data_IF_797735746022
#
_entry.id   IF_797735746022
#
_cell.length_a   1.000
_cell.length_b   1.000
_cell.length_c   1.000
_cell.angle_alpha   90.00
_cell.angle_beta   90.00
_cell.angle_gamma   90.00
#
_symmetry.space_group_name_H-M   'P 1'
#
loop_
_entity.id
_entity.type
_entity.pdbx_description
1 polymer ?
#
# COMPACT_ATOMS: atom_id res chain seq x y z
N UNK A 1 44.98 2.93 -15.56
CA UNK A 1 44.15 2.43 -14.91
C UNK A 1 44.31 1.07 -14.70
N UNK A 2 44.41 0.59 -13.38
CA UNK A 2 44.25 -0.95 -13.05
C UNK A 2 42.87 -1.60 -13.43
N UNK A 3 42.64 -2.89 -13.99
CA UNK A 3 41.66 -3.58 -14.51
C UNK A 3 40.40 -3.56 -12.88
N UNK A 4 40.84 -3.76 -11.19
CA UNK A 4 40.10 -2.61 -10.28
C UNK A 4 39.80 -2.16 -10.53
N UNK A 5 40.68 -0.72 -10.84
CA UNK A 5 40.22 1.10 -10.86
C UNK A 5 38.61 1.09 -12.24
N UNK A 6 38.90 0.52 -13.34
CA UNK A 6 37.77 -0.16 -14.54
C UNK A 6 36.53 -1.13 -13.97
N UNK A 7 36.52 -1.61 -13.09
CA UNK A 7 35.98 -2.24 -12.68
C UNK A 7 34.92 -1.39 -11.62
N UNK A 8 35.43 -0.51 -10.81
CA UNK A 8 34.63 -0.01 -9.88
C UNK A 8 33.96 1.00 -10.48
N UNK A 9 34.86 1.76 -11.76
CA UNK A 9 34.39 3.12 -12.53
C UNK A 9 33.17 2.31 -13.45
N UNK A 10 32.95 1.23 -13.85
CA UNK A 10 31.97 0.34 -14.34
C UNK A 10 30.90 0.44 -13.68
N UNK A 11 31.22 -0.16 -11.98
CA UNK A 11 30.53 -0.21 -11.47
C UNK A 11 28.93 0.93 -11.11
N UNK A 12 30.18 1.75 -10.63
CA UNK A 12 29.56 3.32 -10.39
C UNK A 12 28.77 3.91 -11.36
N UNK A 13 29.10 3.66 -12.60
CA UNK A 13 28.61 4.25 -13.84
C UNK A 13 26.69 3.30 -13.88
N UNK A 14 26.74 2.28 -13.55
CA UNK A 14 25.64 1.26 -14.03
C UNK A 14 25.27 1.73 -12.52
N UNK A 15 25.17 2.13 -11.01
CA UNK A 15 24.62 2.65 -10.10
C UNK A 15 23.69 4.15 -10.31
N UNK A 16 24.67 4.70 -11.30
CA UNK A 16 23.89 5.79 -11.69
C UNK A 16 22.61 5.95 -12.77
N UNK A 17 22.30 4.72 -13.47
CA UNK A 17 21.56 4.46 -14.61
C UNK A 17 19.95 4.96 -13.48
N UNK A 18 19.38 5.57 -14.64
CA UNK A 18 18.02 5.40 -13.47
C UNK A 18 17.09 4.43 -13.73
N UNK A 19 17.40 3.27 -13.86
CA UNK A 19 16.63 2.15 -13.70
C UNK A 19 16.70 0.71 -12.51
N UNK A 20 17.54 1.17 -11.67
CA UNK A 20 17.99 0.43 -10.50
C UNK A 20 16.91 0.24 -9.47
N UNK A 21 16.31 -0.90 -9.21
CA UNK A 21 15.43 -0.96 -8.23
C UNK A 21 16.39 -0.83 -6.85
N UNK A 22 15.46 -0.29 -5.26
CA UNK A 22 16.22 -0.52 -4.15
C UNK A 22 17.21 -1.53 -3.84
N UNK A 23 16.91 -2.78 -4.12
CA UNK A 23 17.60 -3.67 -3.62
C UNK A 23 18.80 -3.92 -4.67
N UNK A 24 18.75 -3.63 -5.92
CA UNK A 24 19.90 -4.05 -6.87
C UNK A 24 20.95 -2.42 -6.78
N UNK A 25 20.54 -1.05 -6.03
CA UNK A 25 21.36 -0.78 -5.74
C UNK A 25 21.95 -0.39 -4.38
N UNK A 26 20.93 -1.42 -3.22
CA UNK A 26 21.98 -1.86 -1.95
C UNK A 26 23.11 -2.87 -2.46
N UNK A 27 22.54 -3.68 -3.13
CA UNK A 27 23.57 -4.85 -3.13
C UNK A 27 24.98 -4.34 -4.04
N UNK A 28 24.91 -2.96 -4.79
CA UNK A 28 26.25 -2.55 -5.38
C UNK A 28 26.64 -1.25 -4.53
N UNK A 29 26.02 -1.18 -3.46
CA UNK A 29 26.79 -0.55 -2.68
C UNK A 29 27.54 -1.64 -1.41
N UNK A 30 27.17 -2.65 -1.47
CA UNK A 30 27.47 -3.70 -0.57
C UNK A 30 28.53 -4.32 -1.12
N UNK A 31 28.48 -4.23 -2.76
CA UNK A 31 29.81 -4.92 -3.90
C UNK A 31 30.77 -4.04 -3.59
N UNK A 32 30.36 -2.07 -3.82
CA UNK A 32 31.76 -1.67 -3.32
C UNK A 32 32.21 -1.69 -2.20
N UNK A 33 31.75 -1.84 -1.26
CA UNK A 33 32.23 -2.03 -0.26
C UNK A 33 33.65 -3.19 -0.23
N UNK A 34 33.21 -4.54 -0.69
CA UNK A 34 33.70 -5.73 -0.40
C UNK A 34 34.45 -5.79 -1.58
N UNK A 35 34.70 -5.91 -2.68
CA UNK A 35 35.53 -5.58 -3.46
C UNK A 35 36.79 -4.24 -3.58
N UNK A 36 36.21 -3.56 -3.44
CA UNK A 36 37.04 -1.97 -3.32
C UNK A 36 37.54 -1.65 -2.38
N UNK A 37 36.64 -2.47 -1.15
CA UNK A 37 37.40 -1.74 0.15
C UNK A 37 36.61 -0.40 0.58
N UNK A 38 35.62 0.38 -0.02
CA UNK A 38 35.29 1.50 -0.20
C UNK A 38 34.34 1.74 0.93
N UNK A 39 34.66 2.44 1.58
CA UNK A 39 33.81 3.23 2.90
C UNK A 39 32.49 3.84 2.64
N UNK A 40 31.27 3.97 3.45
CA UNK A 40 29.93 4.66 3.26
C UNK A 40 30.48 5.98 2.81
N UNK A 41 31.24 6.21 3.04
CA UNK A 41 31.47 7.89 2.91
C UNK A 41 32.13 8.46 1.38
N UNK A 42 33.38 7.36 1.18
CA UNK A 42 33.74 7.62 0.16
C UNK A 42 32.81 7.24 -1.29
N UNK A 43 31.86 6.14 -0.77
CA UNK A 43 30.67 5.82 -2.01
C UNK A 43 29.46 6.58 -2.02
N UNK A 44 29.20 7.41 -0.87
CA UNK A 44 27.93 8.87 -0.86
C UNK A 44 29.20 10.20 -1.58
N UNK A 45 30.36 10.37 -1.36
CA UNK A 45 31.31 10.86 -2.07
C UNK A 45 31.55 10.83 -3.81
N UNK A 46 31.57 9.67 -4.25
CA UNK A 46 31.73 9.19 -5.47
C UNK A 46 30.36 9.38 -6.41
N UNK A 47 29.07 8.72 -5.55
CA UNK A 47 27.80 8.52 -6.22
C UNK A 47 27.19 9.83 -6.26
N UNK A 48 27.46 10.94 -5.60
CA UNK A 48 26.53 12.23 -5.32
C UNK A 48 25.43 12.53 -4.42
N UNK A 49 25.50 11.23 -3.11
CA UNK A 49 24.41 11.11 -2.49
C UNK A 49 25.05 11.37 -1.26
N UNK A 50 23.85 11.44 0.01
CA UNK A 50 24.15 11.53 1.33
C UNK A 50 25.02 10.08 2.14
N UNK A 51 25.96 10.33 2.88
CA UNK A 51 26.19 8.68 3.79
C UNK A 51 25.45 8.09 4.23
N UNK A 52 23.90 8.79 4.94
CA UNK A 52 22.92 8.33 5.52
C UNK A 52 21.93 7.44 4.32
N UNK A 53 22.15 8.15 3.25
CA UNK A 53 21.46 7.14 1.87
C UNK A 53 21.91 6.04 1.43
N UNK A 54 22.92 5.99 1.80
CA UNK A 54 24.08 4.60 1.61
C UNK A 54 23.99 3.39 2.39
N UNK A 55 23.91 4.12 4.02
CA UNK A 55 23.66 3.18 4.97
C UNK A 55 21.83 2.91 5.32
N UNK A 56 21.06 3.78 4.49
CA UNK A 56 19.74 3.11 4.58
C UNK A 56 19.75 1.71 3.62
N UNK A 57 20.20 2.15 2.28
CA UNK A 57 20.20 1.10 1.00
C UNK A 57 20.91 0.03 2.11
N UNK A 58 21.89 -0.09 2.25
CA UNK A 58 22.22 -1.15 3.17
C UNK A 58 22.17 -1.72 4.13
N UNK A 59 21.29 -1.11 5.03
CA UNK A 59 20.04 -1.87 6.03
C UNK A 59 19.20 -2.65 5.61
N UNK A 60 18.82 -2.11 4.09
CA UNK A 60 18.13 -3.40 3.42
C UNK A 60 18.08 -4.36 3.09
N UNK A 61 19.71 -4.98 2.57
CA UNK A 61 19.92 -6.15 3.04
C UNK A 61 19.67 -7.37 4.43
N UNK A 62 19.80 -6.25 5.07
CA UNK A 62 19.54 -7.21 6.41
C UNK A 62 17.75 -7.49 6.75
N UNK A 63 17.24 -7.53 5.81
CA UNK A 63 15.78 -7.61 5.99
C UNK A 63 15.65 -8.94 5.68
N UNK A 64 14.44 -9.57 6.28
CA UNK A 64 14.13 -11.39 5.35
C UNK A 64 13.95 -10.63 4.06
N UNK A 65 14.68 -11.69 3.24
CA UNK A 65 14.47 -12.01 1.98
C UNK A 65 12.96 -12.22 1.48
N UNK A 66 12.03 -12.53 1.81
CA UNK A 66 10.69 -12.60 1.36
C UNK A 66 10.30 -10.78 1.20
N UNK A 67 10.77 -9.79 2.59
CA UNK A 67 10.38 -8.45 2.36
C UNK A 67 11.50 -7.95 1.19
N UNK A 68 12.58 -8.37 1.22
CA UNK A 68 13.33 -7.60 0.28
C UNK A 68 12.98 -8.14 -1.22
N UNK A 69 12.08 -9.15 -1.35
CA UNK A 69 11.54 -9.14 -3.02
C UNK A 69 9.95 -8.54 -3.40
N UNK A 70 9.43 -7.84 -2.02
CA UNK A 70 8.34 -7.30 -1.71
C UNK A 70 8.85 -5.61 -1.91
N UNK A 71 10.42 -5.27 -1.73
CA UNK A 71 10.83 -3.81 -1.86
C UNK A 71 11.51 -3.48 -3.48
N UNK A 72 12.08 -4.86 -4.10
CA UNK A 72 12.47 -5.51 -5.37
C UNK A 72 11.31 -5.18 -6.15
N UNK A 73 10.36 -5.35 -5.88
CA UNK A 73 9.22 -5.96 -6.75
C UNK A 73 8.00 -4.52 -6.59
N UNK A 74 8.94 -3.14 -5.83
CA UNK A 74 7.73 -2.38 -5.97
C UNK A 74 6.78 -1.94 -4.94
N UNK A 75 6.20 -3.52 -4.37
CA UNK A 75 5.00 -4.06 -3.03
C UNK A 75 5.24 -3.24 -2.25
N UNK A 76 6.22 -2.90 -1.52
CA UNK A 76 6.34 -2.01 -0.18
C UNK A 76 7.76 -0.79 -0.75
N UNK A 77 7.23 -0.18 -0.62
CA UNK A 77 8.18 1.22 -0.19
C UNK A 77 9.13 1.49 0.55
N UNK A 78 10.28 2.15 0.13
CA UNK A 78 11.36 2.31 0.66
C UNK A 78 11.03 2.72 2.54
N UNK A 79 9.84 3.93 2.37
CA UNK A 79 9.19 4.16 3.57
C UNK A 79 8.35 3.61 4.17
N UNK A 80 7.59 2.56 4.13
CA UNK A 80 6.92 1.49 4.78
C UNK A 80 8.05 0.10 5.09
N UNK A 81 9.10 0.21 4.47
CA UNK A 81 10.02 -0.97 5.37
C UNK A 81 11.23 -0.81 6.08
N UNK A 82 11.46 0.82 6.20
CA UNK A 82 12.45 1.52 6.85
C UNK A 82 12.30 1.04 8.39
N UNK A 83 10.94 1.06 8.83
CA UNK A 83 10.53 0.43 10.59
C UNK A 83 11.42 -0.80 10.55
N UNK A 84 10.91 -1.50 9.47
CA UNK A 84 10.77 -3.06 9.43
C UNK A 84 12.15 -3.47 10.16
N UNK A 85 13.28 -2.61 9.68
CA UNK A 85 14.70 -2.77 9.91
C UNK A 85 15.16 -3.01 11.03
N UNK A 86 14.19 -2.17 12.35
CA UNK A 86 14.28 -2.47 13.63
C UNK A 86 13.84 -3.76 14.67
N UNK A 87 12.84 -4.47 13.88
CA UNK A 87 12.62 -5.48 13.88
C UNK A 87 13.67 -6.83 13.92
N UNK A 88 14.05 -7.35 15.35
CA UNK A 88 15.57 -8.37 14.95
C UNK A 88 14.96 -9.72 14.89
N UNK A 89 13.91 -9.65 15.03
CA UNK A 89 13.13 -11.77 14.67
C UNK A 89 12.58 -11.56 12.57
N UNK A 90 13.43 -12.42 11.82
CA UNK A 90 12.79 -12.28 10.55
C UNK A 90 11.15 -12.92 10.50
N UNK A 91 10.35 -13.66 11.44
CA UNK A 91 9.28 -13.65 11.42
C UNK A 91 8.45 -12.64 11.69
N UNK A 92 8.58 -11.88 12.57
CA UNK A 92 8.49 -10.21 12.94
C UNK A 92 8.09 -9.72 11.25
N UNK A 93 9.05 -9.12 11.04
CA UNK A 93 9.61 -9.05 9.47
C UNK A 93 8.37 -9.02 8.47
N UNK A 94 8.25 -10.28 8.52
CA UNK A 94 7.26 -10.75 7.38
C UNK A 94 6.16 -10.92 7.58
N UNK A 95 5.53 -11.26 8.45
CA UNK A 95 4.53 -10.88 9.18
C UNK A 95 3.88 -9.12 9.21
N UNK A 96 4.50 -8.34 9.97
CA UNK A 96 4.66 -7.07 9.51
C UNK A 96 4.50 -6.79 8.27
N UNK A 97 5.04 -7.23 7.15
CA UNK A 97 5.05 -6.40 5.75
C UNK A 97 3.75 -7.50 5.00
N UNK A 98 3.35 -8.46 5.76
CA UNK A 98 1.77 -9.06 5.39
C UNK A 98 0.94 -8.18 5.97
N UNK A 99 1.20 -7.81 6.82
CA UNK A 99 -0.23 -6.83 7.61
C UNK A 99 -0.15 -5.28 7.00
N UNK A 100 1.38 -4.93 6.59
CA UNK A 100 0.85 -3.86 5.42
C UNK A 100 0.55 -3.76 4.62
N UNK A 101 0.58 -4.83 3.60
CA UNK A 101 0.35 -5.04 2.25
C UNK A 101 -1.55 -4.79 2.49
N UNK A 102 -1.74 -5.92 3.39
CA UNK A 102 -3.21 -6.22 3.55
C UNK A 102 -3.99 -4.91 4.18
N UNK A 103 -3.35 -3.98 4.63
CA UNK A 103 -3.99 -3.05 5.36
C UNK A 103 -3.70 -1.51 4.82
N UNK A 104 -2.86 -1.63 3.67
CA UNK A 104 -2.09 -0.72 2.92
C UNK A 104 -1.78 0.23 3.58
N UNK A 105 -0.67 0.45 4.43
CA UNK A 105 -0.56 1.30 5.77
C UNK A 105 0.57 2.10 5.43
N UNK A 106 0.53 3.22 5.63
CA UNK A 106 1.25 4.26 4.93
C UNK A 106 2.60 4.57 6.20
N UNK A 107 3.63 4.87 5.62
CA UNK A 107 4.54 4.84 6.41
C UNK A 107 5.14 5.51 8.11
N UNK A 108 4.42 6.44 8.10
CA UNK A 108 3.91 6.86 9.44
C UNK A 108 2.86 5.55 10.57
N UNK A 109 2.11 4.97 9.43
CA UNK A 109 1.29 3.95 10.34
C UNK A 109 2.23 2.67 10.65
N UNK A 110 3.26 2.88 9.87
CA UNK A 110 4.64 1.39 9.44
C UNK A 110 4.79 1.67 10.76
N UNK A 111 5.43 3.22 11.21
CA UNK A 111 5.80 3.23 12.26
C UNK A 111 5.66 3.09 13.59
N UNK A 112 3.98 3.01 13.74
CA UNK A 112 3.72 2.92 14.69
C UNK A 112 3.11 1.36 15.13
N UNK A 113 3.02 0.94 13.72
CA UNK A 113 3.03 -0.45 14.12
C UNK A 113 4.22 -1.46 14.45
N UNK A 114 5.30 -1.27 13.94
CA UNK A 114 6.57 -1.57 14.18
C UNK A 114 6.66 -1.21 16.17
N UNK A 115 6.51 -0.04 16.66
CA UNK A 115 6.25 0.47 17.77
C UNK A 115 5.56 -0.51 18.81
N UNK A 116 4.27 -1.09 18.28
CA UNK A 116 3.54 -1.70 18.95
C UNK A 116 3.42 -3.35 18.93
N UNK A 117 4.42 -3.57 18.11
CA UNK A 117 5.19 -4.82 17.74
C UNK A 117 6.16 -5.22 18.83
N UNK A 118 7.21 -3.85 18.95
CA UNK A 118 8.52 -3.96 20.16
C UNK A 118 7.68 -3.66 21.58
N UNK A 119 6.56 -3.34 21.46
CA UNK A 119 6.26 -3.07 22.78
C UNK A 119 5.50 -4.74 23.41
N UNK A 120 5.06 -5.36 22.89
CA UNK A 120 4.20 -6.44 22.96
C UNK A 120 4.35 -7.46 21.57
N UNK A 121 5.66 -8.14 22.29
CA UNK A 121 6.06 -9.62 21.70
C UNK A 121 5.07 -10.55 20.61
N UNK A 122 4.01 -10.57 21.44
CA UNK A 122 2.62 -11.80 21.29
C UNK A 122 1.77 -10.79 20.53
N UNK A 123 1.85 -9.90 20.03
CA UNK A 123 1.20 -8.77 19.22
C UNK A 123 0.33 -9.81 18.03
N UNK A 124 0.91 -10.68 16.83
CA UNK A 124 0.78 -11.48 15.87
C UNK A 124 -0.25 -12.37 16.37
N UNK A 125 0.59 -13.30 17.28
CA UNK A 125 -0.26 -14.31 17.99
C UNK A 125 -1.07 -13.73 18.38
N UNK A 126 -1.95 -12.80 19.35
CA UNK A 126 -3.22 -12.20 19.79
C UNK A 126 -3.91 -12.19 18.70
N UNK A 127 -2.99 -11.32 17.48
CA UNK A 127 -4.31 -10.91 16.94
C UNK A 127 -4.47 -12.20 15.39
N UNK A 128 -3.82 -13.09 15.65
CA UNK A 128 -4.23 -14.51 14.96
C UNK A 128 -5.23 -15.32 15.59
N UNK A 129 -4.69 -15.36 16.95
CA UNK A 129 -6.31 -15.95 18.34
C UNK A 129 -7.59 -15.15 18.02
N UNK A 130 -7.51 -13.90 17.71
CA UNK A 130 -8.47 -13.09 17.76
C UNK A 130 -9.34 -13.71 16.70
N UNK A 131 -8.32 -13.65 15.47
CA UNK A 131 -9.32 -14.53 14.30
C UNK A 131 -9.50 -15.67 14.60
N UNK A 132 -9.41 -16.61 15.33
CA UNK A 132 -9.40 -18.19 15.66
C UNK A 132 -10.82 -18.39 16.67
N UNK A 133 -10.68 -17.38 17.87
CA UNK A 133 -11.66 -17.26 18.45
C UNK A 133 -13.35 -16.43 18.65
N UNK A 134 -12.94 -15.52 17.38
CA UNK A 134 -14.15 -14.81 17.11
C UNK A 134 -15.08 -15.77 16.53
N UNK A 135 -14.80 -17.25 16.09
CA UNK A 135 -15.89 -17.67 15.24
C UNK A 135 -17.60 -18.00 16.44
N UNK A 136 -16.79 -17.60 17.64
CA UNK A 136 -17.89 -17.57 18.31
C UNK A 136 -18.72 -16.50 19.53
N UNK A 137 -18.62 -15.42 19.34
CA UNK A 137 -18.76 -14.08 19.83
C UNK A 137 -19.76 -13.39 19.09
N UNK A 138 -20.73 -13.97 17.80
CA UNK A 138 -22.22 -13.44 17.34
C UNK A 138 -22.35 -11.77 17.69
N UNK A 139 -21.67 -10.59 17.09
CA UNK A 139 -22.48 -9.86 16.72
C UNK A 139 -21.74 -8.69 16.02
N UNK A 140 -20.64 -8.63 16.18
CA UNK A 140 -19.32 -7.51 15.75
C UNK A 140 -18.72 -7.97 14.15
N UNK A 141 -18.51 -9.19 14.51
CA UNK A 141 -17.73 -9.27 13.22
C UNK A 141 -18.40 -10.03 11.97
N UNK A 142 -19.53 -10.72 11.84
CA UNK A 142 -20.45 -10.34 10.93
C UNK A 142 -20.69 -9.18 10.21
N UNK A 143 -20.40 -7.94 10.81
CA UNK A 143 -20.89 -6.64 10.10
C UNK A 143 -19.48 -6.04 9.20
N UNK A 144 -18.18 -6.56 10.08
CA UNK A 144 -17.09 -5.94 9.30
C UNK A 144 -16.94 -7.18 8.16
N UNK A 145 -16.83 -8.36 7.85
CA UNK A 145 -16.72 -9.40 6.58
C UNK A 145 -17.81 -8.45 6.00
N UNK A 146 -19.25 -8.21 6.21
CA UNK A 146 -19.96 -7.84 5.20
C UNK A 146 -19.81 -6.50 4.97
N UNK A 147 -19.08 -5.76 5.74
CA UNK A 147 -19.02 -4.26 5.40
C UNK A 147 -17.86 -4.32 4.31
N UNK A 148 -16.67 -5.44 4.48
CA UNK A 148 -15.73 -5.22 3.73
C UNK A 148 -15.97 -5.89 1.80
N UNK A 149 -16.75 -7.03 2.07
CA UNK A 149 -17.47 -7.15 0.97
C UNK A 149 -18.40 -6.31 0.21
N UNK A 150 -19.56 -5.37 0.66
CA UNK A 150 -19.90 -4.75 0.48
C UNK A 150 -19.00 -3.23 -0.08
N UNK A 151 -18.23 -3.20 0.25
CA UNK A 151 -17.17 -2.02 -0.22
C UNK A 151 -16.61 -2.65 -0.98
N UNK A 152 -15.81 -3.80 -1.33
CA UNK A 152 -15.50 -4.43 -2.33
C UNK A 152 -16.43 -4.03 -3.89
N UNK A 153 -17.49 -4.86 -3.37
CA UNK A 153 -18.64 -4.90 -4.45
C UNK A 153 -18.97 -3.57 -4.92
N UNK A 154 -18.98 -2.57 -3.66
CA UNK A 154 -19.39 -0.87 -4.47
C UNK A 154 -18.40 -0.66 -5.14
N UNK A 155 -17.10 -1.00 -4.83
CA UNK A 155 -15.59 -0.16 -5.25
C UNK A 155 -16.04 -0.96 -6.90
N UNK A 156 -16.20 -1.85 -7.31
CA UNK A 156 -16.12 -2.52 -8.22
C UNK A 156 -17.28 -2.05 -9.20
N UNK A 157 -18.18 -1.65 -8.77
CA UNK A 157 -19.26 -0.98 -9.65
C UNK A 157 -19.47 0.05 -9.77
N UNK A 158 -18.34 1.25 -9.21
CA UNK A 158 -18.63 2.68 -9.07
C UNK A 158 -17.14 2.79 -9.84
N UNK A 159 -16.23 1.75 -10.37
CA UNK A 159 -15.11 1.63 -11.45
C UNK A 159 -15.79 1.36 -12.52
N UNK A 160 -16.23 0.26 -12.84
CA UNK A 160 -17.26 0.24 -13.91
C UNK A 160 -18.41 1.16 -14.21
N UNK A 161 -18.97 1.47 -14.06
CA UNK A 161 -19.70 2.65 -13.76
C UNK A 161 -19.11 4.14 -14.41
N UNK A 162 -17.77 4.34 -13.58
CA UNK A 162 -17.33 5.73 -13.99
C UNK A 162 -16.20 5.69 -15.14
N UNK A 163 -16.38 4.18 -15.24
CA UNK A 163 -14.98 3.84 -16.42
C UNK A 163 -13.55 4.23 -16.09
N UNK A 164 -13.32 4.55 -14.58
CA UNK A 164 -12.14 5.25 -14.09
C UNK A 164 -11.66 3.94 -12.74
N UNK A 165 -10.50 4.44 -12.22
CA UNK A 165 -10.22 4.09 -11.03
C UNK A 165 -10.64 4.78 -9.69
N UNK A 166 -11.41 3.84 -8.58
CA UNK A 166 -12.15 3.74 -7.62
C UNK A 166 -11.08 3.57 -6.08
N UNK A 167 -11.04 4.45 -5.45
CA UNK A 167 -10.88 4.14 -3.90
C UNK A 167 -11.49 4.35 -3.15
N UNK A 168 -12.13 3.38 -1.87
CA UNK A 168 -12.72 3.78 -0.87
C UNK A 168 -12.23 3.06 0.36
N UNK A 169 -12.20 4.06 0.90
CA UNK A 169 -10.62 4.50 2.22
C UNK A 169 -12.11 4.45 3.64
N UNK A 170 -12.24 3.05 3.69
CA UNK A 170 -13.49 3.32 5.06
C UNK A 170 -12.46 3.49 6.24
N UNK A 171 -13.11 4.42 6.96
CA UNK A 171 -12.47 4.99 8.76
C UNK A 171 -13.81 5.11 9.40
N UNK A 172 -13.27 4.81 10.92
CA UNK A 172 -14.42 4.63 11.64
C UNK A 172 -15.17 5.78 12.70
N UNK A 173 -14.89 7.37 11.81
CA UNK A 173 -16.10 8.46 11.79
C UNK A 173 -16.07 8.88 10.65
N UNK A 174 -15.34 8.99 9.64
CA UNK A 174 -15.76 9.28 8.34
C UNK A 174 -14.41 8.06 7.27
N UNK A 175 -15.55 7.62 6.40
CA UNK A 175 -15.39 6.75 4.86
C UNK A 175 -14.81 8.12 3.75
N UNK A 176 -13.76 7.81 2.90
CA UNK A 176 -13.98 8.45 1.73
C UNK A 176 -13.88 7.62 0.28
N UNK A 177 -14.13 8.33 -0.81
CA UNK A 177 -14.29 7.83 -1.92
C UNK A 177 -12.84 8.68 -2.38
N UNK A 178 -12.19 8.37 -3.34
CA UNK A 178 -11.48 9.01 -4.34
C UNK A 178 -11.84 8.57 -6.15
N UNK A 179 -11.67 9.58 -6.34
CA UNK A 179 -11.79 9.25 -7.84
C UNK A 179 -10.79 9.74 -8.77
N UNK A 180 -9.74 9.07 -9.27
CA UNK A 180 -8.75 9.38 -10.05
C UNK A 180 -9.54 9.88 -12.17
N UNK A 181 -9.17 10.83 -12.39
CA UNK A 181 -8.88 11.51 -13.54
C UNK A 181 -7.92 11.78 -14.29
N UNK A 182 -8.21 11.94 -15.33
CA UNK A 182 -6.75 11.98 -16.35
C UNK A 182 -6.58 13.41 -16.91
N UNK A 183 -7.54 14.32 -17.49
CA UNK A 183 -7.90 15.20 -17.97
C UNK A 183 -9.29 15.96 -17.62
N UNK A 184 -9.46 17.27 -17.84
CA UNK A 184 -11.06 18.15 -17.30
C UNK A 184 -11.93 17.48 -18.09
N UNK A 185 -11.91 16.76 -19.59
CA UNK A 185 -12.81 16.04 -20.42
C UNK A 185 -13.08 14.83 -19.67
N UNK A 186 -12.23 13.94 -18.82
CA UNK A 186 -12.81 12.81 -18.35
C UNK A 186 -13.45 13.30 -16.90
N UNK A 187 -13.12 14.69 -16.08
CA UNK A 187 -13.71 14.79 -14.91
C UNK A 187 -15.02 15.00 -15.83
N UNK A 188 -15.58 16.22 -16.39
CA UNK A 188 -17.03 16.65 -16.97
C UNK A 188 -17.32 14.82 -17.25
N UNK A 189 -17.06 14.52 -18.12
CA UNK A 189 -17.76 12.98 -17.81
C UNK A 189 -17.90 12.21 -16.91
N UNK A 190 -17.05 11.95 -16.31
CA UNK A 190 -17.76 11.32 -14.47
C UNK A 190 -18.81 12.64 -14.20
N UNK A 191 -18.74 13.52 -13.68
CA UNK A 191 -19.50 14.45 -13.04
C UNK A 191 -21.03 14.47 -13.93
N UNK A 192 -21.46 14.37 -15.19
CA UNK A 192 -22.01 14.02 -15.97
C UNK A 192 -23.11 12.84 -15.48
N UNK A 193 -22.08 11.78 -15.81
CA UNK A 193 -22.67 10.34 -14.84
C UNK A 193 -23.36 10.12 -13.82
N UNK A 194 -22.21 10.74 -13.02
CA UNK A 194 -23.33 11.09 -11.56
C UNK A 194 -24.73 11.87 -11.22
N UNK A 195 -24.06 13.04 -12.26
CA UNK A 195 -25.37 13.50 -12.52
C UNK A 195 -26.99 13.09 -12.86
N UNK A 196 -26.47 12.27 -14.42
CA UNK A 196 -27.66 11.77 -14.47
C UNK A 196 -27.65 10.57 -13.95
N UNK A 197 -27.30 9.90 -13.29
CA UNK A 197 -27.84 8.75 -12.38
C UNK A 197 -28.54 9.43 -11.64
N UNK A 198 -28.63 10.86 -10.78
CA UNK A 198 -29.25 11.31 -9.79
C UNK A 198 -30.58 11.56 -10.27
N UNK A 199 -30.57 11.72 -11.78
CA UNK A 199 -31.90 12.02 -12.49
C UNK A 199 -33.06 10.79 -12.76
N UNK A 200 -32.46 9.47 -12.71
CA UNK A 200 -32.65 8.31 -13.38
C UNK A 200 -33.55 8.06 -11.46
N UNK A 201 -32.62 7.93 -10.86
CA UNK A 201 -33.49 7.69 -9.19
C UNK A 201 -34.57 8.56 -9.14
N UNK A 202 -34.39 9.85 -9.00
CA UNK A 202 -35.69 10.72 -9.24
C UNK A 202 -36.82 10.74 -9.85
N UNK A 203 -36.46 10.14 -11.14
CA UNK A 203 -37.75 9.28 -11.94
C UNK A 203 -38.61 8.23 -11.66
N UNK A 204 -37.34 7.45 -11.03
CA UNK A 204 -37.76 6.28 -10.75
C UNK A 204 -39.10 6.21 -9.42
N UNK A 205 -38.25 6.87 -8.88
CA UNK A 205 -39.12 7.35 -7.51
C UNK A 205 -40.31 7.88 -7.47
N UNK A 206 -40.49 9.04 -9.04
CA UNK A 206 -41.43 9.59 -9.11
C UNK A 206 -42.75 8.30 -9.71
N UNK A 207 -42.06 7.80 -10.67
CA UNK A 207 -43.12 6.90 -10.92
C UNK A 207 -43.75 5.64 -10.21
N UNK A 208 -42.48 4.97 -8.92
CA UNK A 208 -42.87 4.23 -8.01
C UNK A 208 -44.00 4.63 -7.32
N UNK A 209 -43.71 6.21 -7.07
CA UNK A 209 -44.87 6.92 -5.96
C UNK A 209 -46.43 6.94 -6.70
N UNK A 210 -46.29 7.38 -8.00
CA UNK A 210 -47.90 7.30 -9.05
C UNK A 210 -48.31 5.96 -9.11
N UNK A 211 -47.47 4.57 -8.98
CA UNK A 211 -47.88 3.44 -9.16
C UNK A 211 -48.36 2.75 -7.98
N UNK A 212 -47.97 3.65 -6.67
CA UNK A 212 -48.95 3.07 -5.63
C UNK A 212 -50.17 4.31 -5.32
N UNK A 213 -50.11 5.59 -5.86
CA UNK A 213 -51.08 6.56 -5.56
C UNK A 213 -52.35 5.99 -6.69
N UNK A 214 -52.29 4.95 -7.73
CA UNK A 214 -53.25 4.32 -8.85
C UNK A 214 -53.52 3.27 -7.81
N UNK A 215 -53.02 2.62 -7.06
CA UNK A 215 -53.20 1.06 -6.49
C UNK A 215 -54.53 2.06 -5.16
N UNK A 216 -54.06 2.92 -4.70
CA UNK A 216 -55.11 3.23 -3.68
C UNK A 216 -56.86 3.79 -4.03
N UNK A 217 -56.92 3.63 -5.43
CA UNK A 217 -58.29 4.05 -6.12
C UNK A 217 -58.75 3.11 -6.73
N UNK A 218 -58.74 2.13 -6.29
CA UNK A 218 -59.65 0.89 -6.80
C UNK A 218 -59.56 -0.17 -5.94
N UNK A 219 -60.60 0.68 -4.79
CA UNK A 219 -61.17 -0.43 -3.54
C UNK A 219 -62.28 0.49 -3.06
N UNK A 220 -63.55 0.34 -3.38
CA UNK A 220 -64.72 0.12 -3.01
C UNK A 220 -65.18 -0.80 -3.52
#
# INVERSE_FOLDING_TARGET
YSDAQISEIALIENIQRENLNAMEEAQAYSQLMKDFGLTQEEIAVKIGRSRSHIANFLRLLKLEPQVQNYVANGTLSMGQVKPLISLEQPAWQREAAEYIQLHDLSARQCEQLVKKILADPDFFARNAQRNDHDSNAGSSEAYEDKEAVFIAETKEKLTHLLGTQVKILSGKKKSKIEIEFYSPEDLDRIVGTIISLQDRVHNDKIEALRKVSLSDKFTV
#
